data_IF_424279713673
#
_entry.id   IF_424279713673
#
_cell.length_a   1.000
_cell.length_b   1.000
_cell.length_c   1.000
_cell.angle_alpha   90.00
_cell.angle_beta   90.00
_cell.angle_gamma   90.00
#
_symmetry.space_group_name_H-M   'P 1'
#
loop_
_entity.id
_entity.type
_entity.pdbx_description
1 polymer ?
#
# COMPACT_ATOMS: atom_id res chain seq x y z
N UNK A 1 -14.86 1.17 18.57
CA UNK A 1 -12.97 1.13 18.28
C UNK A 1 -12.38 0.16 19.05
N UNK A 2 -13.12 -0.30 20.54
CA UNK A 2 -11.80 -1.15 21.42
C UNK A 2 -11.86 -2.80 20.40
N UNK A 3 -13.16 -3.27 19.79
CA UNK A 3 -13.05 -4.64 19.03
C UNK A 3 -12.11 -4.25 18.21
N UNK A 4 -11.77 -3.56 17.18
CA UNK A 4 -10.80 -3.11 15.95
C UNK A 4 -9.54 -3.21 16.37
N UNK A 5 -9.28 -2.43 17.92
CA UNK A 5 -7.71 -2.60 18.41
C UNK A 5 -7.74 -3.92 18.84
N UNK A 6 -8.57 -4.69 19.30
CA UNK A 6 -8.83 -6.02 20.25
C UNK A 6 -8.41 -7.10 18.52
N UNK A 7 -9.21 -6.76 17.67
CA UNK A 7 -8.52 -7.78 16.48
C UNK A 7 -7.14 -7.57 16.51
N UNK A 8 -7.21 -6.36 15.93
CA UNK A 8 -5.62 -5.98 14.92
C UNK A 8 -4.83 -6.52 16.14
N UNK A 9 -4.71 -6.07 17.33
CA UNK A 9 -3.66 -6.36 18.21
C UNK A 9 -3.21 -8.15 18.51
N UNK A 10 -4.77 -8.82 18.52
CA UNK A 10 -4.68 -10.18 19.10
C UNK A 10 -4.48 -11.13 17.41
N UNK A 11 -4.73 -10.63 16.33
CA UNK A 11 -4.43 -11.04 14.85
C UNK A 11 -3.68 -10.31 14.11
N UNK A 12 -2.68 -10.25 14.69
CA UNK A 12 -1.88 -8.69 13.85
C UNK A 12 -1.43 -8.98 11.93
N UNK A 13 -1.37 -10.30 11.85
CA UNK A 13 -1.36 -10.47 10.31
C UNK A 13 -2.20 -11.03 9.56
N UNK A 14 -3.16 -11.49 10.06
CA UNK A 14 -4.61 -12.29 9.38
C UNK A 14 -5.36 -11.20 9.44
N UNK A 15 -5.54 -10.03 10.57
CA UNK A 15 -6.09 -8.52 10.38
C UNK A 15 -5.54 -7.40 8.84
N UNK A 16 -4.79 -7.37 8.82
CA UNK A 16 -3.00 -7.18 7.81
C UNK A 16 -4.00 -7.68 6.71
N UNK A 17 -3.63 -8.80 6.62
CA UNK A 17 -3.93 -9.59 5.25
C UNK A 17 -5.81 -9.46 4.61
N UNK A 18 -6.53 -9.74 6.00
CA UNK A 18 -8.28 -9.10 5.61
C UNK A 18 -8.44 -7.62 4.59
N UNK A 19 -7.60 -7.15 5.95
CA UNK A 19 -7.58 -5.32 5.40
C UNK A 19 -7.44 -5.34 3.62
N UNK A 20 -6.22 -5.37 3.35
CA UNK A 20 -5.90 -5.25 2.19
C UNK A 20 -6.17 -6.30 1.16
N UNK A 21 -6.76 -7.00 1.74
CA UNK A 21 -7.59 -8.19 0.56
C UNK A 21 -8.94 -7.54 0.29
N UNK A 22 -9.14 -6.93 1.02
CA UNK A 22 -10.76 -5.52 0.65
C UNK A 22 -9.79 -4.63 0.45
N UNK A 23 -9.61 -3.63 0.90
CA UNK A 23 -9.45 -2.57 0.45
C UNK A 23 -8.76 -2.61 -0.65
N UNK A 24 -7.61 -3.03 -0.93
CA UNK A 24 -6.57 -2.72 -2.26
C UNK A 24 -7.03 -3.81 -3.38
N UNK A 25 -8.19 -4.77 -2.76
CA UNK A 25 -8.51 -5.27 -4.15
C UNK A 25 -9.88 -4.06 -4.87
N UNK A 26 -10.51 -3.20 -3.58
CA UNK A 26 -11.45 -2.13 -4.20
C UNK A 26 -10.70 -1.48 -4.92
N UNK A 27 -9.41 -0.89 -4.16
CA UNK A 27 -8.54 0.55 -4.91
C UNK A 27 -8.72 -0.16 -6.23
N UNK A 28 -7.87 -1.30 -6.73
CA UNK A 28 -7.96 -2.01 -8.10
C UNK A 28 -9.72 -1.63 -8.72
N UNK A 29 -10.40 -2.37 -8.39
CA UNK A 29 -11.57 -2.19 -8.97
C UNK A 29 -12.08 -0.74 -9.03
N UNK A 30 -12.07 -0.10 -8.58
CA UNK A 30 -12.29 1.76 -7.94
C UNK A 30 -11.47 2.35 -9.47
N UNK A 31 -10.08 2.06 -9.55
CA UNK A 31 -9.34 2.49 -10.55
C UNK A 31 -10.30 2.03 -11.84
N UNK A 32 -10.76 1.09 -12.14
CA UNK A 32 -11.17 0.77 -13.33
C UNK A 32 -12.58 1.32 -13.72
N UNK A 33 -13.63 1.42 -12.67
CA UNK A 33 -14.61 2.17 -12.63
C UNK A 33 -14.24 2.92 -13.27
N UNK A 34 -13.34 4.33 -12.41
CA UNK A 34 -12.87 5.43 -12.72
C UNK A 34 -12.41 5.85 -14.54
N UNK A 35 -11.80 4.70 -14.68
CA UNK A 35 -10.86 5.04 -16.59
C UNK A 35 -12.05 4.22 -16.80
N UNK A 36 -12.75 3.94 -16.81
CA UNK A 36 -14.57 3.25 -18.36
C UNK A 36 -14.84 4.45 -17.77
N UNK A 37 -15.27 4.55 -17.19
CA UNK A 37 -16.56 6.01 -17.03
C UNK A 37 -17.59 5.61 -15.92
N UNK A 38 -17.93 3.91 -15.88
CA UNK A 38 -19.11 3.43 -15.47
C UNK A 38 -18.60 2.10 -14.09
N UNK A 39 -19.64 2.05 -13.15
CA UNK A 39 -19.81 0.93 -12.58
C UNK A 39 -20.05 -0.21 -13.49
N UNK A 40 -18.74 -1.16 -13.14
CA UNK A 40 -19.03 -2.42 -14.03
C UNK A 40 -18.58 -3.56 -13.01
N UNK A 41 -18.71 -4.83 -13.63
CA UNK A 41 -17.68 -5.61 -13.33
C UNK A 41 -16.33 -5.79 -13.87
N UNK A 42 -15.57 -5.17 -13.08
CA UNK A 42 -14.32 -4.87 -14.47
C UNK A 42 -13.37 -6.30 -14.24
N UNK A 43 -13.64 -7.56 -13.03
CA UNK A 43 -12.70 -8.10 -13.50
C UNK A 43 -14.01 -9.78 -13.06
N UNK A 44 -13.50 -10.93 -13.71
CA UNK A 44 -14.22 -12.32 -13.67
C UNK A 44 -14.20 -12.46 -12.38
N UNK A 45 -14.84 -13.58 -11.33
CA UNK A 45 -15.09 -14.16 -10.17
C UNK A 45 -13.60 -14.53 -9.67
N UNK A 46 -12.96 -15.49 -10.28
CA UNK A 46 -11.41 -16.02 -10.37
C UNK A 46 -10.38 -14.98 -10.38
N UNK A 47 -10.58 -13.96 -10.98
CA UNK A 47 -9.71 -12.86 -11.17
C UNK A 47 -9.44 -11.89 -10.04
N UNK A 48 -11.12 -11.52 -9.16
CA UNK A 48 -11.37 -11.00 -7.86
C UNK A 48 -10.41 -12.02 -6.82
N UNK A 49 -10.91 -13.54 -6.71
CA UNK A 49 -10.21 -13.74 -6.06
C UNK A 49 -8.41 -13.50 -5.79
N UNK A 50 -8.17 -13.85 -6.61
CA UNK A 50 -6.59 -14.46 -7.58
C UNK A 50 -6.16 -13.02 -6.45
N UNK A 51 -6.50 -11.69 -6.61
CA UNK A 51 -6.08 -10.05 -6.33
C UNK A 51 -6.38 -10.38 -4.90
N UNK A 52 -7.39 -10.40 -4.51
CA UNK A 52 -7.14 -10.83 -3.06
C UNK A 52 -6.14 -11.30 -2.50
N UNK A 53 -5.98 -12.69 -3.00
CA UNK A 53 -4.73 -13.19 -2.58
C UNK A 53 -3.78 -12.73 -2.79
N UNK A 54 -3.70 -12.06 -3.90
CA UNK A 54 -1.88 -11.31 -4.02
C UNK A 54 -1.70 -9.92 -2.69
N UNK A 55 -3.40 -9.31 -2.76
CA UNK A 55 -3.50 -8.42 -1.99
C UNK A 55 -3.00 -8.76 -0.36
N UNK A 56 -3.36 -9.77 0.29
CA UNK A 56 -3.19 -10.61 1.02
C UNK A 56 -2.22 -11.27 1.27
N UNK A 57 -1.06 -11.31 0.34
CA UNK A 57 0.24 -12.05 0.76
C UNK A 57 0.67 -10.36 0.53
N UNK A 58 0.94 -9.60 0.14
CA UNK A 58 1.25 -8.38 -0.10
C UNK A 58 1.33 -8.05 1.39
N UNK A 59 0.09 -7.35 2.21
CA UNK A 59 0.06 -7.11 3.73
C UNK A 59 1.03 -7.73 4.52
N UNK A 60 1.17 -9.19 4.44
CA UNK A 60 2.09 -9.57 5.38
C UNK A 60 3.69 -9.18 5.07
N UNK A 61 3.96 -9.02 3.47
CA UNK A 61 5.27 -8.13 3.20
C UNK A 61 5.14 -7.03 4.45
N UNK A 62 4.21 -5.94 4.04
CA UNK A 62 3.90 -4.31 4.58
C UNK A 62 3.67 -4.54 5.76
N UNK A 63 3.49 -5.56 6.20
CA UNK A 63 3.13 -5.52 8.35
C UNK A 63 4.43 -5.83 8.64
N UNK A 64 5.50 -6.70 7.91
CA UNK A 64 6.74 -7.12 8.16
C UNK A 64 8.06 -5.88 8.49
N UNK A 65 7.42 -5.25 7.30
CA UNK A 65 8.48 -3.71 6.82
C UNK A 65 8.23 -3.08 7.95
N UNK A 66 6.80 -2.42 7.86
CA UNK A 66 6.35 -1.42 8.86
C UNK A 66 6.84 -1.59 10.75
N UNK A 67 7.25 -3.19 10.88
CA UNK A 67 7.50 -3.18 12.24
C UNK A 67 9.25 -3.61 12.39
N UNK A 68 9.52 -3.83 11.05
CA UNK A 68 11.23 -3.98 11.16
C UNK A 68 11.71 -2.40 10.88
N UNK A 69 11.13 -1.60 9.85
CA UNK A 69 11.47 -0.37 9.61
C UNK A 69 11.59 0.34 11.01
N UNK A 70 10.59 0.61 11.58
CA UNK A 70 10.01 1.45 13.30
C UNK A 70 11.52 0.78 13.71
N UNK A 71 11.72 -0.45 14.22
CA UNK A 71 12.79 -0.58 14.52
C UNK A 71 14.35 -0.58 13.89
N UNK A 72 14.62 -0.53 12.64
CA UNK A 72 15.78 -0.42 12.14
C UNK A 72 16.00 1.17 12.64
N UNK A 73 14.91 2.24 12.09
CA UNK A 73 15.21 3.56 12.45
C UNK A 73 15.77 3.75 14.17
N UNK A 74 15.00 2.84 15.15
CA UNK A 74 15.12 3.32 16.60
C UNK A 74 16.21 2.58 16.96
N UNK A 75 16.93 1.22 16.44
CA UNK A 75 17.88 1.21 16.86
C UNK A 75 19.32 2.02 15.70
N UNK A 76 18.75 2.45 14.75
CA UNK A 76 20.21 3.96 14.28
C UNK A 76 20.41 4.87 15.46
N UNK A 77 18.84 5.58 15.85
CA UNK A 77 19.33 6.43 16.76
C UNK A 77 19.71 5.85 18.30
N UNK A 78 19.66 4.79 18.24
CA UNK A 78 20.48 4.14 19.56
C UNK A 78 21.64 4.23 19.55
N UNK A 79 21.57 3.97 18.13
CA UNK A 79 23.59 4.10 17.90
C UNK A 79 24.17 5.06 17.92
N UNK A 80 23.41 5.95 18.22
CA UNK A 80 23.95 7.47 17.73
C UNK A 80 24.30 8.01 16.21
N UNK A 81 23.76 7.14 15.37
CA UNK A 81 23.82 7.13 13.58
C UNK A 81 22.70 8.24 12.91
N UNK A 82 21.20 8.10 14.04
CA UNK A 82 20.24 9.25 13.77
C UNK A 82 20.47 10.33 14.85
N UNK A 83 20.18 11.88 14.93
CA UNK A 83 19.69 12.73 16.16
C UNK A 83 18.47 11.78 17.03
N UNK A 84 18.07 11.95 17.92
CA UNK A 84 16.99 11.54 19.24
C UNK A 84 15.68 12.42 17.93
N UNK A 85 15.00 11.02 17.79
CA UNK A 85 14.07 11.84 16.84
C UNK A 85 12.22 11.53 17.61
N UNK A 86 11.41 11.98 18.04
CA UNK A 86 10.05 11.90 18.67
C UNK A 86 9.18 12.28 17.10
N UNK A 87 7.85 11.75 18.22
CA UNK A 87 6.64 11.87 16.96
C UNK A 87 7.47 12.05 15.31
N UNK A 88 6.29 13.28 14.93
CA UNK A 88 6.49 13.31 13.49
C UNK A 88 8.31 12.91 12.97
N UNK A 89 9.03 13.83 13.47
CA UNK A 89 9.96 13.18 13.17
C UNK A 89 10.69 11.93 12.83
N UNK A 90 10.53 11.09 13.94
CA UNK A 90 10.44 9.60 13.84
C UNK A 90 9.69 9.42 12.93
N UNK A 91 8.09 9.23 12.64
CA UNK A 91 7.38 9.32 11.51
C UNK A 91 7.51 9.23 9.94
N UNK A 92 8.46 10.21 9.80
CA UNK A 92 9.06 10.67 8.24
C UNK A 92 10.43 10.14 8.57
N UNK A 93 11.07 9.65 9.36
CA UNK A 93 12.15 9.08 9.51
C UNK A 93 12.00 7.55 9.23
N UNK A 94 10.85 6.88 9.64
CA UNK A 94 10.69 5.81 9.40
C UNK A 94 9.87 5.28 7.90
N UNK A 95 8.68 6.23 7.59
CA UNK A 95 8.10 6.44 6.24
C UNK A 95 9.41 6.80 5.42
N UNK A 96 10.65 7.22 5.46
CA UNK A 96 11.35 7.71 3.97
C UNK A 96 12.51 6.27 3.82
N UNK A 97 13.11 5.44 5.59
CA UNK A 97 13.53 4.00 5.01
C UNK A 97 13.09 3.44 4.65
N UNK A 98 11.34 3.07 5.03
CA UNK A 98 10.39 1.88 4.70
C UNK A 98 10.29 2.09 3.02
N UNK A 99 10.48 3.41 2.21
CA UNK A 99 9.77 3.62 0.85
C UNK A 99 10.89 3.37 0.17
N UNK A 100 12.04 4.19 0.92
CA UNK A 100 13.13 4.51 -0.73
C UNK A 100 13.97 2.77 -0.30
N UNK A 101 13.99 1.80 0.82
CA UNK A 101 14.41 0.36 1.35
C UNK A 101 13.18 -0.63 0.37
N UNK A 102 12.45 -0.40 0.90
CA UNK A 102 11.53 -1.44 0.94
C UNK A 102 10.43 -1.42 0.03
N UNK A 103 10.34 -0.39 -0.52
CA UNK A 103 8.95 0.45 -1.26
C UNK A 103 9.17 -0.23 -3.14
N UNK A 104 10.93 0.09 -3.40
CA UNK A 104 11.22 -0.32 -4.36
C UNK A 104 11.05 -2.05 -4.73
N UNK A 105 11.56 -2.77 -3.58
CA UNK A 105 10.90 -4.48 -3.64
C UNK A 105 9.82 -4.70 -3.80
N UNK A 106 8.75 -3.96 -2.96
CA UNK A 106 7.49 -3.90 -2.71
C UNK A 106 6.74 -3.82 -4.38
N UNK A 107 7.08 -2.84 -5.18
CA UNK A 107 6.58 -2.25 -6.24
C UNK A 107 6.79 -3.33 -7.43
N UNK A 108 8.12 -4.00 -7.77
CA UNK A 108 8.25 -4.60 -8.51
C UNK A 108 7.54 -6.03 -7.72
N UNK A 109 7.94 -6.21 -6.57
CA UNK A 109 6.67 -7.84 -6.01
C UNK A 109 5.66 -7.88 -6.54
N UNK A 110 4.80 -6.75 -6.39
CA UNK A 110 3.22 -6.29 -6.77
C UNK A 110 3.03 -6.17 -8.57
N UNK A 111 4.12 -5.92 -9.45
CA UNK A 111 3.82 -5.93 -10.54
C UNK A 111 4.16 -7.55 -11.18
N UNK A 112 4.78 -8.63 -10.63
CA UNK A 112 5.35 -9.56 -10.80
C UNK A 112 3.92 -10.78 -10.42
N UNK A 113 3.14 -10.23 -9.23
CA UNK A 113 1.81 -11.15 -8.75
C UNK A 113 0.93 -10.44 -9.74
N UNK A 114 0.42 -9.24 -10.12
CA UNK A 114 0.00 -8.62 -11.57
C UNK A 114 0.23 -9.46 -12.13
N UNK A 115 0.95 -9.32 -12.83
CA UNK A 115 1.70 -10.37 -14.66
C UNK A 115 1.63 -11.58 -14.36
N UNK A 116 1.66 -12.74 -13.19
CA UNK A 116 1.30 -13.56 -13.02
C UNK A 116 -0.17 -13.82 -12.76
N UNK A 117 -1.11 -12.91 -12.64
CA UNK A 117 -2.47 -13.37 -12.50
C UNK A 117 -2.96 -12.95 -14.25
N UNK A 118 -2.61 -11.92 -14.32
CA UNK A 118 -2.54 -11.46 -16.15
C UNK A 118 -2.22 -12.27 -16.84
N UNK A 119 -1.41 -13.36 -16.66
CA UNK A 119 -0.88 -14.23 -17.52
C UNK A 119 -0.11 -13.55 -18.69
N UNK A 120 0.38 -12.40 -18.60
CA UNK A 120 1.04 -11.39 -19.19
C UNK A 120 2.34 -10.51 -18.53
N UNK A 121 3.20 -10.88 -19.33
CA UNK A 121 4.58 -9.81 -19.15
C UNK A 121 4.11 -8.31 -19.39
N UNK A 122 3.91 -7.59 -18.27
CA UNK A 122 3.54 -5.69 -18.42
C UNK A 122 4.74 -5.17 -17.80
N UNK A 123 6.03 -4.48 -18.23
CA UNK A 123 6.56 -4.04 -17.47
C UNK A 123 6.14 -2.38 -17.39
N UNK A 124 5.68 -2.07 -18.27
CA UNK A 124 4.91 -0.54 -18.64
C UNK A 124 4.94 0.62 -17.72
N UNK A 125 5.32 1.54 -17.20
CA UNK A 125 5.28 2.18 -16.32
C UNK A 125 5.62 2.02 -15.19
N UNK A 126 6.74 1.23 -15.05
CA UNK A 126 7.03 0.55 -13.61
C UNK A 126 7.72 1.76 -13.35
N UNK A 127 8.23 2.49 -13.67
CA UNK A 127 9.04 4.35 -13.65
C UNK A 127 7.73 5.05 -12.62
N UNK A 128 6.78 5.00 -12.77
CA UNK A 128 5.51 5.90 -12.37
C UNK A 128 5.61 5.25 -10.93
N UNK A 129 5.28 3.88 -10.76
CA UNK A 129 5.74 3.00 -9.72
C UNK A 129 6.13 3.53 -8.68
N UNK A 130 7.72 3.51 -9.51
CA UNK A 130 8.68 3.84 -8.38
C UNK A 130 9.11 5.34 -8.28
N UNK A 131 8.32 6.48 -8.46
CA UNK A 131 7.94 7.21 -8.56
C UNK A 131 6.41 7.99 -7.62
N UNK A 132 5.55 6.70 -7.27
CA UNK A 132 4.69 6.99 -6.22
C UNK A 132 5.12 6.90 -4.66
N UNK A 133 6.51 6.22 -5.24
CA UNK A 133 7.16 6.10 -3.95
C UNK A 133 7.63 7.42 -3.01
N UNK A 134 8.16 7.98 -3.81
CA UNK A 134 8.28 9.62 -3.51
C UNK A 134 7.12 10.75 -3.16
N UNK A 135 6.26 10.44 -4.19
CA UNK A 135 5.14 11.99 -4.17
C UNK A 135 3.62 11.61 -3.45
N UNK A 136 3.55 10.05 -3.09
CA UNK A 136 2.57 9.59 -2.13
C UNK A 136 2.93 9.00 -1.69
N UNK A 137 3.44 7.71 -1.46
CA UNK A 137 3.74 6.99 -0.29
C UNK A 137 4.69 7.00 0.99
N UNK A 138 5.60 8.36 0.45
CA UNK A 138 6.57 8.99 1.63
C UNK A 138 5.42 9.86 2.56
N UNK A 139 4.50 10.27 1.94
CA UNK A 139 3.82 11.29 2.52
C UNK A 139 2.45 10.63 3.89
N UNK A 140 1.76 10.09 2.42
CA UNK A 140 1.12 8.76 3.27
C UNK A 140 1.63 7.94 4.05
N UNK A 141 2.39 7.39 4.50
CA UNK A 141 3.00 6.91 5.19
C UNK A 141 3.30 7.69 6.35
N UNK A 142 3.72 8.83 6.36
CA UNK A 142 4.97 9.57 7.11
C UNK A 142 3.10 9.77 8.21
N UNK A 143 2.20 10.21 7.58
CA UNK A 143 1.05 10.57 8.22
C UNK A 143 0.71 8.92 9.46
N UNK A 144 0.84 7.49 8.30
CA UNK A 144 0.60 6.49 8.86
C UNK A 144 0.97 6.28 10.21
N UNK A 145 2.43 6.74 9.71
CA UNK A 145 3.52 6.44 11.49
C UNK A 145 3.27 7.20 12.08
N UNK A 146 2.98 8.49 11.75
CA UNK A 146 2.22 9.08 13.34
C UNK A 146 1.40 9.12 14.04
N UNK A 147 0.43 8.04 13.62
CA UNK A 147 -1.04 7.04 13.93
C UNK A 147 -0.47 6.70 15.14
N UNK A 148 -1.41 6.21 16.17
CA UNK A 148 -1.36 4.88 17.32
C UNK A 148 -1.25 3.50 16.47
N UNK A 149 0.12 2.67 16.83
CA UNK A 149 0.40 1.59 16.47
C UNK A 149 -0.81 0.77 15.70
N UNK A 150 -1.98 0.17 16.47
CA UNK A 150 -3.13 -0.24 15.93
C UNK A 150 -3.55 0.07 15.09
N UNK A 151 -3.91 1.86 14.64
CA UNK A 151 -4.71 2.58 13.39
C UNK A 151 -3.43 2.21 11.84
N UNK A 152 -2.17 1.98 11.89
CA UNK A 152 -1.07 2.39 10.90
C UNK A 152 -1.34 1.48 9.89
N UNK A 153 -2.19 -0.36 10.30
CA UNK A 153 -2.21 -0.54 8.92
C UNK A 153 -3.51 -0.50 8.67
N UNK A 154 -4.27 -0.51 9.17
CA UNK A 154 -5.62 -0.08 8.48
C UNK A 154 -5.32 1.04 7.44
N UNK A 155 -5.08 2.12 8.39
CA UNK A 155 -4.81 3.86 7.23
C UNK A 155 -4.12 2.90 6.11
N UNK A 156 -2.72 2.18 5.95
CA UNK A 156 -2.60 1.97 5.20
C UNK A 156 -3.40 1.19 3.83
N UNK A 157 -3.85 0.45 4.48
CA UNK A 157 -4.92 -0.06 3.50
C UNK A 157 -5.99 0.60 3.06
N UNK A 158 -6.27 2.08 3.62
CA UNK A 158 -7.26 2.92 2.96
C UNK A 158 -6.48 3.45 2.05
N UNK A 159 -4.98 3.74 2.02
CA UNK A 159 -4.46 4.38 1.28
C UNK A 159 -4.19 3.66 -0.08
N UNK A 160 -4.79 2.24 -0.29
CA UNK A 160 -4.19 1.62 -1.24
C UNK A 160 -5.69 1.98 -2.28
N UNK A 161 -6.69 2.39 -1.72
CA UNK A 161 -8.24 2.85 -2.43
C UNK A 161 -7.72 4.00 -2.47
N UNK A 162 -6.94 5.03 -1.57
CA UNK A 162 -7.05 6.52 -2.75
C UNK A 162 -5.75 6.37 -3.77
N UNK A 163 -4.54 5.52 -3.76
CA UNK A 163 -3.64 5.79 -4.94
C UNK A 163 -4.72 5.08 -6.06
N UNK A 164 -5.53 4.36 -5.75
CA UNK A 164 -6.45 3.73 -6.94
C UNK A 164 -6.85 4.66 -7.35
N UNK A 165 -7.85 5.50 -6.55
CA UNK A 165 -8.55 6.56 -7.52
C UNK A 165 -7.80 7.40 -7.71
N UNK A 166 -6.72 8.05 -7.11
CA UNK A 166 -5.51 8.58 -8.36
C UNK A 166 -5.61 8.52 -9.53
N UNK A 167 -4.80 7.07 -9.45
CA UNK A 167 -4.20 6.60 -10.85
C UNK A 167 -5.54 6.09 -11.88
N UNK A 168 -6.85 5.89 -11.16
CA UNK A 168 -8.07 5.80 -12.54
C UNK A 168 -8.23 6.87 -12.95
N UNK A 169 -8.17 8.21 -12.05
CA UNK A 169 -8.19 9.69 -12.93
C UNK A 169 -7.30 9.76 -13.86
N UNK A 170 -5.86 9.85 -13.49
CA UNK A 170 -4.87 9.64 -14.19
C UNK A 170 -4.80 9.14 -15.25
N UNK A 171 -5.03 7.75 -15.75
CA UNK A 171 -4.98 7.25 -16.73
C UNK A 171 -6.45 6.97 -17.16
N UNK A 172 -7.77 8.07 -16.94
CA UNK A 172 -8.69 8.07 -18.16
C UNK A 172 -8.30 8.99 -19.03
N UNK A 173 -8.81 8.66 -20.44
CA UNK A 173 -8.66 9.23 -21.70
C UNK A 173 -9.68 10.29 -21.56
N UNK A 174 -9.36 11.40 -21.79
CA UNK A 174 -10.79 12.37 -22.25
C UNK A 174 -11.84 11.82 -23.52
N UNK A 175 -12.82 11.97 -22.77
CA UNK A 175 -13.80 11.42 -23.90
C UNK A 175 -13.38 12.35 -25.04
N UNK A 176 -13.30 11.85 -26.14
CA UNK A 176 -12.83 12.40 -27.31
C UNK A 176 -13.88 13.78 -27.61
N UNK A 177 -14.39 15.00 -27.85
CA UNK A 177 -15.42 15.76 -28.33
C UNK A 177 -16.06 15.40 -29.92
N UNK A 178 -16.82 14.53 -28.99
CA UNK A 178 -18.02 14.43 -30.63
C UNK A 178 -18.81 15.71 -30.89
#
# INVERSE_FOLDING_TARGET
>A
MQSYIEFVTTWPIVSAMLQFAVLGTFGDVIAKWIIEGRVSKPFGFATLLAKMLEWAILAVLIKYAFTGFAGFVDSLVQHKMLPELSGWGRAIAISVATNLQFGPFLVLMHRLLDNLIARKSNWANIDKGFMSLLWFWIPAHSVTFALPKPYQIGLAAVWSVALGIILGFYNRKPAAAS
#
